data_IF_069759505366
#
_entry.id   IF_069759505366
#
_cell.length_a   1.000
_cell.length_b   1.000
_cell.length_c   1.000
_cell.angle_alpha   90.00
_cell.angle_beta   90.00
_cell.angle_gamma   90.00
#
_symmetry.space_group_name_H-M   'P 1'
#
loop_
_entity.id
_entity.type
_entity.pdbx_description
1 polymer ?
#
# COMPACT_ATOMS: atom_id res chain seq x y z
N UNK A 1 55.08 57.43 12.31
CA UNK A 1 56.63 57.20 11.09
C UNK A 1 55.90 55.79 11.19
N UNK A 2 55.82 55.55 9.51
CA UNK A 2 55.88 55.54 8.65
C UNK A 2 57.08 54.30 8.24
N UNK A 3 57.08 53.46 7.36
CA UNK A 3 56.48 53.40 5.76
C UNK A 3 56.71 51.80 5.20
N UNK A 4 55.24 51.14 4.85
CA UNK A 4 54.93 51.24 3.64
C UNK A 4 55.70 50.82 2.60
N UNK A 5 54.71 49.72 1.70
CA UNK A 5 55.37 49.06 0.22
C UNK A 5 55.83 47.74 -0.08
N UNK A 6 55.86 47.00 -0.84
CA UNK A 6 54.60 47.18 -2.42
C UNK A 6 54.99 45.56 -3.41
N UNK A 7 54.18 45.70 -3.87
CA UNK A 7 54.50 45.22 -5.66
C UNK A 7 54.40 43.96 -5.67
N UNK A 8 53.06 43.05 -6.14
CA UNK A 8 53.15 43.00 -7.65
C UNK A 8 53.76 42.02 -8.24
N UNK A 9 53.31 40.98 -9.45
CA UNK A 9 52.81 41.14 -10.62
C UNK A 9 52.40 39.36 -11.21
N UNK A 10 51.45 39.68 -11.64
CA UNK A 10 51.26 39.24 -13.55
C UNK A 10 51.50 37.79 -13.63
N UNK A 11 50.18 36.92 -14.03
CA UNK A 11 49.44 37.22 -15.24
C UNK A 11 50.22 36.03 -16.37
N UNK A 12 49.81 35.30 -17.16
CA UNK A 12 48.61 35.01 -18.16
C UNK A 12 48.25 33.71 -18.69
N UNK A 13 47.37 33.10 -18.86
CA UNK A 13 46.49 32.66 -20.25
C UNK A 13 47.03 31.11 -20.58
N UNK A 14 46.37 30.08 -21.06
CA UNK A 14 45.26 29.96 -22.03
C UNK A 14 44.53 28.36 -22.19
N UNK A 15 43.52 28.36 -22.27
CA UNK A 15 42.86 28.81 -23.82
C UNK A 15 43.33 27.73 -25.11
N UNK A 16 41.98 26.81 -25.11
CA UNK A 16 42.03 25.74 -26.54
C UNK A 16 41.02 25.04 -25.87
N UNK A 17 39.66 24.63 -26.50
CA UNK A 17 38.85 25.23 -27.59
C UNK A 17 38.89 23.71 -29.07
N UNK A 18 37.90 23.15 -28.87
CA UNK A 18 37.70 22.10 -30.47
C UNK A 18 36.14 21.87 -30.00
N UNK A 19 35.11 22.61 -30.47
CA UNK A 19 34.81 22.14 -31.79
C UNK A 19 33.61 21.19 -32.58
N UNK A 20 32.32 21.83 -33.08
CA UNK A 20 31.32 20.97 -33.62
C UNK A 20 31.27 20.06 -34.61
N UNK A 21 29.80 18.67 -34.86
CA UNK A 21 29.17 19.12 -35.81
C UNK A 21 28.63 17.60 -35.23
N UNK A 22 27.52 17.86 -35.89
CA UNK A 22 26.56 17.08 -35.88
C UNK A 22 26.14 17.66 -38.24
N UNK A 23 25.93 16.45 -38.94
CA UNK A 23 24.26 16.72 -38.58
C UNK A 23 23.56 14.69 -39.46
N UNK A 24 22.32 15.13 -39.95
CA UNK A 24 21.21 15.09 -40.38
C UNK A 24 20.69 13.34 -40.70
N UNK A 25 19.68 12.88 -40.08
CA UNK A 25 18.28 12.31 -40.93
C UNK A 25 18.78 11.00 -42.38
N UNK A 26 17.82 9.82 -41.72
CA UNK A 26 16.97 9.78 -42.50
C UNK A 26 16.17 8.36 -42.49
N UNK A 27 15.09 8.62 -42.78
CA UNK A 27 14.06 7.78 -42.79
C UNK A 27 14.05 6.13 -42.28
N UNK A 28 12.82 5.67 -41.53
CA UNK A 28 12.94 4.19 -40.75
C UNK A 28 11.28 3.78 -40.74
N UNK A 29 10.21 4.09 -41.19
CA UNK A 29 8.74 3.25 -40.94
C UNK A 29 8.24 2.73 -40.24
N UNK A 30 7.61 2.93 -39.42
CA UNK A 30 6.59 2.01 -38.17
C UNK A 30 6.07 1.27 -38.80
N UNK A 31 5.68 0.14 -38.20
CA UNK A 31 4.47 -1.05 -38.44
C UNK A 31 3.23 -0.87 -37.23
N UNK A 32 2.14 -0.53 -38.28
CA UNK A 32 0.77 -0.46 -37.62
C UNK A 32 0.80 -2.17 -36.91
N UNK A 33 -0.23 -1.74 -35.75
CA UNK A 33 -0.44 -2.73 -34.85
C UNK A 33 -1.36 -3.87 -34.93
N UNK A 34 -1.04 -5.21 -34.69
CA UNK A 34 -1.94 -6.05 -34.68
C UNK A 34 -2.93 -5.78 -33.72
N UNK A 35 -3.92 -7.06 -33.95
CA UNK A 35 -5.07 -6.90 -33.24
C UNK A 35 -5.44 -7.57 -31.58
N UNK A 36 -5.65 -6.39 -30.54
CA UNK A 36 -6.26 -6.97 -29.41
C UNK A 36 -6.89 -7.95 -29.14
N UNK A 37 -6.59 -9.46 -29.43
CA UNK A 37 -7.61 -10.51 -28.75
C UNK A 37 -8.09 -10.04 -27.34
N UNK A 38 -9.42 -9.27 -27.28
CA UNK A 38 -10.13 -9.37 -25.61
C UNK A 38 -10.12 -10.80 -25.02
N UNK A 39 -9.39 -11.02 -24.44
CA UNK A 39 -9.53 -11.92 -23.57
C UNK A 39 -10.42 -11.47 -22.20
N UNK A 40 -11.58 -11.59 -21.97
CA UNK A 40 -12.95 -11.44 -20.87
C UNK A 40 -13.01 -12.47 -19.82
N UNK A 41 -12.10 -12.38 -19.24
CA UNK A 41 -12.44 -14.20 -18.10
C UNK A 41 -13.58 -13.87 -17.37
N UNK A 42 -14.71 -13.18 -17.76
CA UNK A 42 -16.33 -13.32 -17.34
C UNK A 42 -17.29 -14.16 -17.85
N UNK A 43 -16.64 -15.27 -18.62
CA UNK A 43 -17.50 -16.14 -19.25
C UNK A 43 -17.42 -17.30 -18.23
N UNK A 44 -17.68 -17.41 -17.16
CA UNK A 44 -17.98 -18.24 -16.69
C UNK A 44 -19.19 -18.96 -15.62
N UNK A 45 -20.26 -17.87 -15.80
CA UNK A 45 -21.72 -17.72 -15.68
C UNK A 45 -22.64 -17.79 -16.51
N UNK A 46 -22.92 -18.24 -17.62
CA UNK A 46 -23.82 -18.71 -18.70
C UNK A 46 -24.61 -20.35 -18.49
N UNK A 47 -25.62 -20.03 -17.38
CA UNK A 47 -26.71 -20.88 -17.33
C UNK A 47 -27.56 -21.19 -18.08
N UNK A 48 -27.19 -21.58 -19.66
CA UNK A 48 -27.90 -21.34 -20.76
C UNK A 48 -29.27 -22.92 -20.49
N UNK A 49 -30.33 -22.67 -19.50
CA UNK A 49 -31.25 -23.74 -19.85
C UNK A 49 -32.09 -23.60 -21.24
N UNK A 50 -31.62 -24.99 -21.86
CA UNK A 50 -32.36 -25.80 -23.13
C UNK A 50 -33.90 -25.93 -23.47
N UNK A 51 -34.50 -25.01 -24.34
CA UNK A 51 -35.91 -25.20 -24.17
C UNK A 51 -36.34 -26.24 -25.17
N UNK A 52 -36.92 -27.30 -25.54
CA UNK A 52 -37.08 -27.44 -26.12
C UNK A 52 -38.81 -27.28 -26.24
N UNK A 53 -39.28 -27.59 -28.11
CA UNK A 53 -40.69 -26.81 -28.38
C UNK A 53 -41.94 -28.10 -28.97
N UNK A 54 -43.05 -27.14 -28.33
CA UNK A 54 -44.19 -27.52 -28.67
C UNK A 54 -45.30 -26.39 -29.13
N UNK A 55 -45.97 -26.67 -30.41
CA UNK A 55 -46.71 -25.96 -30.90
C UNK A 55 -47.85 -25.50 -30.69
N UNK A 56 -48.79 -24.40 -31.28
CA UNK A 56 -49.77 -23.86 -30.99
C UNK A 56 -51.55 -24.42 -31.06
N UNK A 57 -52.54 -24.02 -30.48
CA UNK A 57 -53.67 -23.24 -30.28
C UNK A 57 -54.22 -22.44 -28.88
N UNK A 58 -54.54 -21.24 -29.22
CA UNK A 58 -55.33 -20.25 -28.62
C UNK A 58 -56.59 -20.20 -27.77
N UNK A 59 -56.35 -19.03 -27.06
CA UNK A 59 -57.99 -18.51 -26.47
C UNK A 59 -58.36 -18.16 -25.33
N UNK A 60 -58.12 -17.15 -24.87
CA UNK A 60 -58.19 -16.29 -23.29
C UNK A 60 -59.75 -16.47 -23.12
N UNK A 61 -60.51 -17.04 -21.58
CA UNK A 61 -61.35 -15.71 -21.61
C UNK A 61 -60.79 -15.15 -20.27
N UNK A 62 -61.14 -14.16 -19.66
CA UNK A 62 -61.63 -12.75 -19.18
C UNK A 62 -61.50 -13.80 -17.56
N UNK A 63 -60.83 -12.46 -16.48
CA UNK A 63 -60.79 -12.15 -15.43
C UNK A 63 -62.40 -12.76 -14.93
N UNK A 64 -62.41 -13.81 -13.25
CA UNK A 64 -62.58 -13.26 -12.40
C UNK A 64 -62.24 -13.53 -11.03
N UNK A 65 -62.33 -13.04 -9.68
CA UNK A 65 -62.27 -13.06 -8.34
C UNK A 65 -61.17 -14.53 -7.66
N UNK A 66 -60.39 -13.55 -6.98
CA UNK A 66 -59.35 -13.59 -5.61
C UNK A 66 -60.30 -15.34 -5.01
N UNK A 67 -59.37 -15.79 -4.33
CA UNK A 67 -59.82 -16.73 -3.11
C UNK A 67 -58.91 -16.06 -2.21
N UNK A 68 -59.55 -15.08 -1.60
CA UNK A 68 -58.85 -14.95 0.40
C UNK A 68 -58.64 -16.34 1.01
N UNK A 69 -57.21 -17.06 1.50
CA UNK A 69 -57.14 -17.62 2.30
C UNK A 69 -56.16 -16.79 3.49
N UNK A 70 -56.68 -16.59 4.01
CA UNK A 70 -56.56 -17.21 5.65
C UNK A 70 -55.10 -17.06 6.14
N UNK A 71 -55.21 -15.87 6.98
CA UNK A 71 -53.69 -15.37 8.19
C UNK A 71 -53.75 -17.06 9.18
N UNK A 72 -52.67 -17.34 9.48
CA UNK A 72 -52.40 -18.54 9.96
C UNK A 72 -50.77 -19.34 10.13
N UNK A 73 -49.70 -18.06 10.22
CA UNK A 73 -48.64 -18.78 10.88
C UNK A 73 -47.87 -17.66 11.72
N UNK A 74 -47.90 -17.27 13.20
CA UNK A 74 -47.09 -16.42 13.57
C UNK A 74 -45.62 -16.78 13.15
N UNK A 75 -45.25 -15.55 12.88
CA UNK A 75 -43.23 -15.96 12.70
C UNK A 75 -43.06 -14.34 12.94
N UNK A 76 -41.96 -13.98 13.89
CA UNK A 76 -41.76 -12.82 14.82
C UNK A 76 -40.97 -11.93 13.84
N UNK A 77 -41.75 -10.33 14.41
CA UNK A 77 -41.76 -9.29 13.75
C UNK A 77 -40.40 -8.76 13.65
N UNK A 78 -39.19 -9.46 13.52
CA UNK A 78 -37.80 -9.22 13.06
C UNK A 78 -37.28 -8.72 11.77
N UNK A 79 -37.46 -9.14 11.01
CA UNK A 79 -37.02 -9.14 9.05
C UNK A 79 -38.09 -9.06 8.00
N UNK A 80 -38.59 -7.98 7.74
CA UNK A 80 -39.62 -7.56 6.51
C UNK A 80 -38.91 -7.34 5.90
N UNK A 81 -38.51 -8.08 4.75
CA UNK A 81 -37.59 -8.13 3.49
C UNK A 81 -38.14 -7.10 2.45
N UNK A 82 -37.52 -6.64 1.64
CA UNK A 82 -38.48 -5.07 0.47
C UNK A 82 -39.44 -6.19 -0.53
N UNK A 83 -40.64 -5.98 -1.20
CA UNK A 83 -41.28 -6.77 -1.86
C UNK A 83 -40.68 -7.42 -2.95
N UNK A 84 -39.68 -6.78 -3.64
CA UNK A 84 -38.92 -7.55 -4.29
C UNK A 84 -38.52 -8.90 -3.99
N UNK A 85 -38.11 -9.05 -2.81
CA UNK A 85 -37.46 -10.28 -2.41
C UNK A 85 -37.92 -11.21 -1.54
N UNK A 86 -39.83 -11.42 -1.58
CA UNK A 86 -40.51 -11.95 -0.73
C UNK A 86 -40.51 -13.77 -0.95
N UNK A 87 -40.56 -13.65 -2.14
CA UNK A 87 -40.21 -15.27 -2.85
C UNK A 87 -39.09 -15.72 -2.66
N UNK A 88 -37.92 -15.50 -2.00
CA UNK A 88 -36.71 -15.60 -1.79
C UNK A 88 -37.09 -16.67 -0.31
N UNK A 89 -38.49 -16.25 0.46
CA UNK A 89 -38.27 -16.70 2.15
C UNK A 89 -38.67 -18.39 1.90
N UNK A 90 -39.59 -18.61 1.13
CA UNK A 90 -39.77 -20.02 1.36
C UNK A 90 -38.52 -20.94 0.39
N UNK A 91 -37.79 -20.09 -0.36
CA UNK A 91 -36.75 -20.86 -1.02
C UNK A 91 -35.53 -20.78 0.69
N UNK A 92 -35.45 -19.91 1.13
CA UNK A 92 -34.47 -19.79 2.51
C UNK A 92 -34.68 -20.15 3.49
N UNK A 93 -35.95 -20.80 3.84
CA UNK A 93 -36.92 -21.71 4.54
C UNK A 93 -36.84 -23.23 4.39
N UNK A 94 -36.62 -23.61 3.35
CA UNK A 94 -36.54 -24.73 2.33
C UNK A 94 -35.05 -25.50 2.46
N UNK A 95 -33.94 -24.21 2.66
CA UNK A 95 -32.34 -24.24 2.81
C UNK A 95 -32.41 -24.62 4.02
N UNK A 96 -32.78 -23.94 5.14
CA UNK A 96 -32.60 -23.78 6.14
C UNK A 96 -32.66 -25.08 6.95
N UNK A 97 -33.71 -25.58 6.63
CA UNK A 97 -34.48 -26.35 7.07
C UNK A 97 -34.07 -28.23 6.52
N UNK A 98 -33.05 -27.66 5.40
CA UNK A 98 -31.70 -28.82 5.02
C UNK A 98 -30.80 -29.46 6.15
N UNK A 99 -30.78 -30.28 6.18
CA UNK A 99 -29.76 -31.04 7.24
C UNK A 99 -28.51 -31.23 6.27
N UNK A 100 -27.65 -30.53 5.98
CA UNK A 100 -26.01 -30.78 5.59
C UNK A 100 -25.89 -32.38 5.69
N UNK A 101 -25.73 -33.35 5.08
CA UNK A 101 -25.29 -34.10 5.10
C UNK A 101 -23.35 -34.26 4.70
N UNK A 102 -22.83 -34.33 6.27
CA UNK A 102 -20.97 -33.53 4.97
C UNK A 102 -20.74 -35.43 4.49
N UNK A 103 -20.95 -36.60 4.61
CA UNK A 103 -20.47 -37.74 3.75
C UNK A 103 -21.25 -37.85 2.51
N UNK A 104 -22.31 -36.96 2.20
CA UNK A 104 -23.04 -36.95 0.63
C UNK A 104 -21.91 -37.03 -0.30
N UNK A 105 -22.19 -37.35 -1.27
CA UNK A 105 -21.03 -37.22 -2.45
C UNK A 105 -20.63 -36.51 -3.16
N UNK A 106 -21.60 -34.97 -3.12
CA UNK A 106 -22.01 -33.74 -3.50
C UNK A 106 -20.74 -33.42 -2.47
N UNK A 107 -21.00 -33.33 -1.28
CA UNK A 107 -20.11 -32.70 0.00
C UNK A 107 -18.80 -33.01 -0.01
N UNK A 108 -19.07 -34.27 -0.48
CA UNK A 108 -16.86 -34.57 -0.77
C UNK A 108 -16.86 -34.71 -1.88
N UNK A 109 -17.18 -34.40 -2.99
CA UNK A 109 -16.91 -33.54 -4.01
C UNK A 109 -16.45 -31.96 -4.21
N UNK A 110 -17.87 -31.52 -3.37
CA UNK A 110 -16.91 -30.21 -2.95
C UNK A 110 -15.84 -30.09 -1.95
N UNK A 111 -15.73 -30.57 -0.81
CA UNK A 111 -14.94 -30.44 0.07
C UNK A 111 -13.29 -31.05 -0.42
N UNK A 112 -13.42 -31.83 -1.49
CA UNK A 112 -12.49 -32.29 -2.49
C UNK A 112 -11.47 -31.12 -3.28
N UNK A 113 -12.66 -30.14 -3.96
CA UNK A 113 -12.20 -29.31 -4.80
C UNK A 113 -11.71 -28.02 -3.99
N UNK A 114 -12.40 -28.04 -2.89
CA UNK A 114 -11.63 -26.92 -1.62
C UNK A 114 -10.42 -26.85 -1.60
N UNK A 115 -10.10 -28.41 -1.00
CA UNK A 115 -8.86 -28.76 -0.53
C UNK A 115 -7.63 -28.91 -1.73
N UNK A 116 -8.50 -29.10 -2.86
CA UNK A 116 -7.33 -28.46 -4.39
C UNK A 116 -7.09 -26.99 -4.16
N UNK A 117 -7.64 -26.45 -3.62
CA UNK A 117 -7.43 -24.86 -3.96
C UNK A 117 -7.46 -24.18 -2.63
N UNK A 118 -6.63 -24.66 -1.68
CA UNK A 118 -7.28 -24.16 0.11
C UNK A 118 -5.86 -22.61 -0.27
N UNK A 119 -6.56 -22.09 0.07
CA UNK A 119 -5.93 -20.53 0.57
C UNK A 119 -4.40 -20.54 1.50
N UNK A 120 -3.64 -20.06 0.70
CA UNK A 120 -1.99 -19.82 0.99
C UNK A 120 -2.41 -18.62 1.59
N UNK A 121 -0.71 -18.86 2.43
CA UNK A 121 -0.45 -17.37 3.48
C UNK A 121 -0.23 -16.39 2.68
N UNK A 122 -0.15 -16.05 1.57
CA UNK A 122 -0.01 -15.39 0.33
C UNK A 122 -1.69 -14.44 0.39
N UNK A 123 -2.49 -15.61 0.21
CA UNK A 123 -3.67 -15.10 -0.01
C UNK A 123 -4.85 -14.26 1.12
N UNK A 124 -4.11 -14.25 2.47
CA UNK A 124 -4.17 -13.35 3.26
C UNK A 124 -3.39 -11.94 2.96
N UNK A 125 -2.33 -11.84 2.56
CA UNK A 125 -1.25 -10.68 2.29
C UNK A 125 -2.35 -9.46 1.65
N UNK A 126 -2.39 -8.74 1.78
CA UNK A 126 -2.22 -7.20 0.82
C UNK A 126 -1.59 -7.59 -0.30
N UNK A 127 -2.31 -7.61 -1.32
CA UNK A 127 -1.82 -7.57 -2.42
C UNK A 127 -0.65 -6.40 -3.12
N UNK A 128 1.03 -7.16 -3.07
CA UNK A 128 1.65 -6.00 -3.60
C UNK A 128 1.82 -5.80 -4.57
N UNK A 129 1.11 -4.67 -5.32
CA UNK A 129 1.30 -4.33 -6.55
C UNK A 129 2.29 -3.34 -6.59
N UNK A 130 3.78 -3.55 -6.55
CA UNK A 130 4.67 -2.98 -7.08
C UNK A 130 4.68 -2.39 -8.18
N UNK A 131 4.29 -0.48 -8.52
CA UNK A 131 4.06 0.26 -9.35
C UNK A 131 4.80 1.25 -9.53
N UNK A 132 6.10 1.47 -10.02
CA UNK A 132 7.40 2.06 -10.23
C UNK A 132 6.67 3.85 -10.07
N UNK A 133 6.92 4.70 -9.27
CA UNK A 133 6.14 5.87 -9.35
C UNK A 133 7.17 6.37 -10.92
N UNK A 134 8.37 6.41 -11.12
CA UNK A 134 9.00 6.62 -12.10
C UNK A 134 9.26 5.48 -13.20
N UNK A 135 8.45 4.91 -14.12
CA UNK A 135 9.15 3.60 -14.94
C UNK A 135 10.65 4.22 -15.70
N UNK A 136 11.16 3.48 -15.47
CA UNK A 136 12.45 3.32 -16.60
C UNK A 136 12.88 2.32 -17.18
N UNK A 137 13.33 1.86 -18.47
CA UNK A 137 13.88 0.77 -18.79
C UNK A 137 15.30 0.31 -18.52
N UNK A 138 15.33 -0.31 -17.14
CA UNK A 138 16.90 -0.69 -16.63
C UNK A 138 17.23 -2.30 -17.56
N UNK A 139 18.51 -2.29 -17.27
CA UNK A 139 18.97 -3.81 -18.20
C UNK A 139 18.33 -4.84 -17.53
N UNK A 140 17.95 -5.85 -17.73
CA UNK A 140 17.16 -7.40 -17.35
C UNK A 140 17.92 -7.77 -15.86
N UNK A 141 19.43 -7.39 -16.23
CA UNK A 141 20.44 -8.26 -14.89
C UNK A 141 20.01 -7.76 -13.61
N UNK A 142 19.31 -5.90 -14.00
CA UNK A 142 19.80 -5.59 -12.45
C UNK A 142 17.80 -6.04 -11.66
N UNK A 143 17.86 -5.92 -10.19
CA UNK A 143 16.88 -6.02 -9.94
C UNK A 143 15.30 -5.48 -10.71
N UNK A 144 14.42 -6.49 -10.58
CA UNK A 144 13.16 -5.94 -11.23
C UNK A 144 12.59 -4.82 -10.46
N UNK A 145 11.85 -6.27 -9.36
CA UNK A 145 11.30 -5.91 -8.46
C UNK A 145 11.70 -5.65 -7.31
N UNK A 146 11.25 -4.61 -6.16
CA UNK A 146 11.82 -5.07 -4.79
C UNK A 146 12.03 -5.78 -3.81
N UNK A 147 13.17 -6.10 -3.48
CA UNK A 147 13.58 -7.28 -2.68
C UNK A 147 13.33 -7.27 -1.17
N UNK A 148 11.91 -8.68 -0.75
CA UNK A 148 11.32 -8.92 -0.11
C UNK A 148 12.04 -8.87 1.54
N UNK A 149 13.12 -8.89 1.43
CA UNK A 149 13.86 -8.62 2.58
C UNK A 149 13.37 -7.29 3.21
N UNK A 150 13.05 -6.12 2.43
CA UNK A 150 12.60 -4.73 2.64
C UNK A 150 11.70 -4.63 3.71
N UNK A 151 10.77 -5.65 4.12
CA UNK A 151 9.57 -5.93 4.90
C UNK A 151 10.34 -6.52 6.04
N UNK A 152 11.36 -6.76 5.98
CA UNK A 152 11.63 -7.94 7.04
C UNK A 152 12.09 -6.96 8.33
N UNK A 153 11.91 -7.25 9.38
CA UNK A 153 12.40 -6.37 10.90
C UNK A 153 13.58 -6.63 11.24
N UNK A 154 14.15 -7.66 10.52
CA UNK A 154 15.99 -7.89 10.64
C UNK A 154 16.71 -7.52 10.44
N UNK A 155 16.43 -7.14 9.10
CA UNK A 155 17.38 -6.10 8.27
C UNK A 155 17.13 -4.53 8.70
N UNK A 156 16.66 -4.10 9.33
CA UNK A 156 16.87 -2.82 9.60
C UNK A 156 17.42 -2.78 11.13
N UNK A 157 17.75 -3.81 11.26
CA UNK A 157 18.89 -4.14 12.63
C UNK A 157 20.36 -3.88 11.75
N UNK A 158 20.71 -3.68 10.53
CA UNK A 158 21.80 -3.76 10.11
C UNK A 158 21.98 -2.22 9.28
N UNK A 159 21.18 -1.76 9.08
CA UNK A 159 20.90 -0.73 8.64
C UNK A 159 21.92 0.56 9.04
N UNK A 160 22.14 1.41 8.13
CA UNK A 160 23.16 2.54 9.20
C UNK A 160 21.50 3.71 9.39
N UNK A 161 21.84 4.78 10.41
CA UNK A 161 21.20 5.23 10.68
C UNK A 161 20.87 6.70 9.69
N UNK A 162 21.57 6.87 8.38
CA UNK A 162 21.22 7.86 7.36
C UNK A 162 20.28 6.99 6.26
N UNK A 163 20.23 5.37 6.40
CA UNK A 163 19.38 5.32 5.42
C UNK A 163 17.99 4.62 6.29
N UNK A 164 17.86 4.80 7.65
CA UNK A 164 17.31 4.72 8.39
C UNK A 164 15.79 6.21 8.35
N UNK A 165 16.69 7.10 8.50
CA UNK A 165 16.19 8.99 8.19
C UNK A 165 15.73 8.54 6.86
N UNK A 166 16.22 8.13 5.97
CA UNK A 166 16.19 8.33 4.43
C UNK A 166 14.70 7.42 4.49
N UNK A 167 14.77 6.28 4.84
CA UNK A 167 13.09 5.44 4.69
C UNK A 167 12.15 6.67 5.20
N UNK A 168 12.48 7.15 6.72
CA UNK A 168 11.64 7.35 7.40
C UNK A 168 10.71 9.12 6.49
N UNK A 169 11.64 9.86 5.77
CA UNK A 169 11.42 10.99 5.54
C UNK A 169 10.60 10.58 4.23
N UNK A 170 11.61 9.92 2.99
CA UNK A 170 11.11 9.67 2.03
C UNK A 170 10.13 8.70 1.55
N UNK A 171 9.82 7.64 2.19
CA UNK A 171 8.80 6.70 2.51
C UNK A 171 7.49 6.29 3.33
N UNK A 172 7.28 7.89 3.62
CA UNK A 172 6.20 8.31 4.36
C UNK A 172 4.73 7.27 3.82
N UNK A 173 4.38 6.61 5.37
CA UNK A 173 2.63 5.88 5.29
C UNK A 173 2.93 4.78 4.58
N UNK A 174 4.27 4.08 4.94
CA UNK A 174 4.88 3.04 4.51
C UNK A 174 5.15 2.22 5.93
N UNK A 175 5.02 0.46 5.67
CA UNK A 175 5.06 -0.27 7.08
C UNK A 175 6.82 -0.24 7.01
N UNK A 176 7.56 0.37 6.15
CA UNK A 176 9.11 0.57 5.96
C UNK A 176 9.41 1.67 7.19
N UNK A 177 8.64 2.82 6.85
CA UNK A 177 8.69 4.30 7.77
C UNK A 177 8.42 3.49 9.38
N UNK A 178 7.68 2.40 9.53
CA UNK A 178 7.13 2.16 10.89
C UNK A 178 8.65 1.41 11.69
N UNK A 179 9.02 0.17 10.32
CA UNK A 179 10.43 -0.45 11.20
C UNK A 179 11.21 0.57 11.25
N UNK A 180 11.68 1.49 10.62
CA UNK A 180 12.85 2.29 10.56
C UNK A 180 12.48 2.97 11.39
N UNK A 181 11.49 3.98 12.05
CA UNK A 181 11.46 4.87 13.20
C UNK A 181 11.39 3.61 14.58
N UNK A 182 11.03 2.43 14.48
CA UNK A 182 11.21 1.18 15.45
C UNK A 182 12.87 1.43 15.97
N UNK A 183 13.49 1.35 14.71
CA UNK A 183 14.71 0.70 14.83
C UNK A 183 15.20 2.36 15.46
N UNK A 184 15.34 3.46 15.31
CA UNK A 184 15.50 4.90 15.14
C UNK A 184 15.58 5.03 16.91
N UNK A 185 14.14 4.63 17.24
CA UNK A 185 13.70 4.42 18.69
C UNK A 185 14.90 3.32 19.95
N UNK A 186 15.17 2.31 19.25
CA UNK A 186 15.89 0.93 20.09
C UNK A 186 17.37 2.05 19.97
N UNK A 187 18.32 2.91 18.61
CA UNK A 187 18.98 3.55 18.92
C UNK A 187 19.47 4.65 19.51
N UNK A 188 18.21 4.50 20.52
CA UNK A 188 18.12 6.11 21.39
C UNK A 188 17.72 7.52 20.92
N UNK A 189 17.11 7.22 19.34
CA UNK A 189 16.88 8.52 19.08
C UNK A 189 15.04 8.99 19.15
N UNK A 190 14.71 10.05 19.54
CA UNK A 190 13.83 10.24 19.89
C UNK A 190 13.11 11.93 18.96
N UNK A 191 12.11 11.43 18.14
CA UNK A 191 11.15 12.18 17.20
C UNK A 191 10.72 13.49 18.11
N UNK A 192 10.49 14.46 17.65
CA UNK A 192 10.13 15.64 18.21
C UNK A 192 8.87 16.21 17.31
N UNK A 193 7.73 16.28 17.16
CA UNK A 193 6.54 16.19 16.85
C UNK A 193 7.01 17.82 16.37
N UNK A 194 7.04 19.17 16.39
CA UNK A 194 6.72 20.09 16.55
C UNK A 194 7.68 20.49 15.35
N UNK A 195 9.25 19.86 15.62
CA UNK A 195 10.39 20.54 14.45
C UNK A 195 10.35 18.94 12.90
N UNK A 196 9.59 17.99 13.62
CA UNK A 196 9.64 16.55 12.43
C UNK A 196 10.99 15.83 12.13
N UNK A 197 11.68 16.46 13.86
CA UNK A 197 12.90 15.71 13.25
C UNK A 197 13.61 15.16 14.55
N UNK A 198 14.53 13.77 14.57
CA UNK A 198 15.29 12.87 15.48
C UNK A 198 15.95 13.48 16.28
N UNK A 199 15.86 13.24 17.36
CA UNK A 199 17.25 14.25 18.65
C UNK A 199 17.66 12.68 19.19
N UNK A 200 18.84 13.04 19.79
CA UNK A 200 19.73 11.95 20.93
C UNK A 200 20.60 12.81 21.53
N UNK A 201 20.48 12.43 22.76
CA UNK A 201 21.52 13.22 23.82
C UNK A 201 22.91 12.94 23.21
N UNK A 202 23.31 14.08 23.45
CA UNK A 202 24.82 13.96 23.25
C UNK A 202 25.51 13.59 24.75
N UNK A 203 25.24 14.20 25.66
CA UNK A 203 25.84 14.33 26.81
C UNK A 203 24.42 13.89 27.60
N UNK A 204 24.49 13.30 29.38
CA UNK A 204 23.39 14.16 29.69
C UNK A 204 22.78 15.01 29.92
N UNK A 205 21.39 15.37 29.84
CA UNK A 205 21.12 16.41 30.39
C UNK A 205 21.03 17.22 31.62
N UNK A 206 21.73 18.20 31.48
CA UNK A 206 22.37 19.30 33.10
C UNK A 206 20.47 19.89 33.52
N UNK A 207 19.21 19.65 32.89
CA UNK A 207 17.92 20.11 33.99
C UNK A 207 16.58 18.98 33.23
N UNK A 208 16.43 17.84 33.80
CA UNK A 208 15.38 17.05 33.83
C UNK A 208 14.00 17.62 34.20
N UNK A 209 13.41 18.37 33.87
CA UNK A 209 11.82 18.13 34.58
C UNK A 209 10.93 17.44 34.53
N UNK A 210 9.51 17.34 34.74
CA UNK A 210 8.38 16.18 34.46
C UNK A 210 7.82 17.31 32.74
N UNK A 211 8.21 18.60 32.74
CA UNK A 211 7.99 19.25 31.41
C UNK A 211 8.86 19.27 30.36
N UNK A 212 10.07 19.14 30.34
CA UNK A 212 11.14 19.36 29.34
C UNK A 212 12.29 18.86 29.98
N UNK A 213 13.64 18.54 29.03
CA UNK A 213 14.47 18.48 29.45
C UNK A 213 16.02 19.33 28.62
N UNK A 214 16.37 19.71 29.14
CA UNK A 214 17.35 20.87 28.72
C UNK A 214 19.18 20.25 28.62
N UNK A 215 19.65 20.10 27.49
CA UNK A 215 20.83 19.57 27.21
C UNK A 215 21.55 19.78 25.98
N UNK A 216 23.11 19.12 25.66
CA UNK A 216 23.28 19.04 24.83
C UNK A 216 22.95 17.74 23.94
N UNK A 217 22.11 18.43 22.61
CA UNK A 217 21.54 17.29 21.46
C UNK A 217 22.25 17.43 20.64
N UNK A 218 22.81 16.00 19.68
CA UNK A 218 22.23 16.14 18.12
C UNK A 218 21.07 15.60 17.74
N UNK A 219 20.76 16.63 16.59
CA UNK A 219 19.71 16.12 15.70
C UNK A 219 20.05 15.89 13.97
N UNK A 220 19.11 15.51 13.44
CA UNK A 220 19.39 14.86 12.10
C UNK A 220 18.90 16.40 11.00
N UNK A 221 19.51 16.99 10.44
CA UNK A 221 18.98 18.17 9.65
C UNK A 221 18.92 17.31 8.36
N UNK A 222 17.27 17.00 8.02
CA UNK A 222 16.84 16.49 6.80
C UNK A 222 16.40 17.36 5.69
N UNK A 223 16.04 18.66 6.25
CA UNK A 223 15.85 19.56 5.33
C UNK A 223 16.95 20.48 4.37
N UNK A 224 18.03 20.79 4.87
CA UNK A 224 19.25 22.05 4.21
C UNK A 224 20.61 20.67 4.48
N UNK A 225 20.87 20.42 5.63
CA UNK A 225 22.36 19.75 5.09
C UNK A 225 22.72 18.15 5.03
N UNK A 226 20.98 17.34 5.14
CA UNK A 226 21.57 15.67 5.12
C UNK A 226 22.36 15.35 6.07
N UNK A 227 22.35 16.45 7.21
CA UNK A 227 23.48 15.92 8.20
C UNK A 227 23.26 15.50 9.60
N UNK A 228 24.03 15.00 10.64
CA UNK A 228 24.11 15.51 12.06
C UNK A 228 24.47 16.83 12.41
N UNK A 229 23.23 17.26 12.80
CA UNK A 229 24.24 18.62 13.81
C UNK A 229 23.76 18.49 15.17
N UNK A 230 24.60 19.29 16.12
CA UNK A 230 24.75 19.66 17.60
C UNK A 230 23.80 20.53 17.90
N UNK A 231 23.45 20.91 18.91
CA UNK A 231 22.72 22.03 19.68
C UNK A 231 22.61 21.98 21.08
N UNK A 232 23.47 22.81 21.58
CA UNK A 232 23.71 22.83 23.26
C UNK A 232 22.67 23.66 24.07
N UNK A 233 22.37 23.56 24.80
CA UNK A 233 21.31 24.34 25.62
C UNK A 233 20.32 24.03 24.71
N UNK A 234 19.44 22.67 24.15
CA UNK A 234 18.64 22.58 23.66
C UNK A 234 17.36 22.21 24.79
N UNK A 235 16.15 23.17 24.79
CA UNK A 235 15.00 22.47 25.46
C UNK A 235 14.35 21.61 24.79
N UNK A 236 13.98 20.17 25.39
CA UNK A 236 13.06 19.26 24.65
C UNK A 236 12.02 19.19 25.43
N UNK A 237 11.19 19.84 25.29
CA UNK A 237 9.95 20.00 25.56
C UNK A 237 8.80 18.24 25.26
N UNK A 238 8.30 18.03 26.49
CA UNK A 238 7.72 16.19 26.61
C UNK A 238 6.69 16.42 25.93
N UNK A 239 5.90 17.52 25.77
CA UNK A 239 4.60 18.04 24.87
C UNK A 239 4.65 17.10 23.68
N UNK A 240 6.26 17.66 23.19
CA UNK A 240 6.33 17.36 21.85
C UNK A 240 6.94 15.96 21.32
N UNK A 241 7.02 15.52 22.50
CA UNK A 241 7.49 14.32 22.55
C UNK A 241 6.56 12.79 21.50
N UNK A 242 6.83 12.30 20.89
CA UNK A 242 5.78 11.30 20.02
C UNK A 242 6.16 9.88 21.15
N UNK A 243 5.36 9.78 22.28
CA UNK A 243 5.52 8.99 23.24
C UNK A 243 5.07 7.96 22.57
N UNK A 244 4.92 6.39 22.89
CA UNK A 244 5.07 5.35 22.22
C UNK A 244 3.75 4.79 21.11
N UNK A 245 4.40 4.03 20.08
CA UNK A 245 3.35 4.23 19.24
C UNK A 245 2.39 2.85 19.49
N UNK A 246 1.19 3.95 20.02
CA UNK A 246 -0.17 3.04 20.60
C UNK A 246 -0.58 2.11 19.87
N UNK A 247 -0.45 0.73 19.90
CA UNK A 247 -0.65 -0.23 19.00
C UNK A 247 -2.72 -0.38 19.48
#
# INVERSE_FOLDING_TARGET
MQREASSQSSTHHSAAQQEEATPSDKDGKAPAPEPVEDDNPNSLFSTSYETRPSKPLQKMPSRTSSPRMTNGATADPKFKLPPGLQDLIASFEAVKARKHDPTSPHSLRLLAASAATLPVAQDAERPKRYKPQTPYKTPAHYPQEPLGLLEEPSFFGKVDTDTLFYIFYYRQGTYQQYLAAQRLKQLSWRFHKQYQTWFQRHEEPKVINEEFEQGTYRFFDYESTWMNRRKTEFKFAYKFLEDDLST
#
